data_IF_155985999524
#
_entry.id   IF_155985999524
#
_cell.length_a   1.000
_cell.length_b   1.000
_cell.length_c   1.000
_cell.angle_alpha   90.00
_cell.angle_beta   90.00
_cell.angle_gamma   90.00
#
_symmetry.space_group_name_H-M   'P 1'
#
loop_
_entity.id
_entity.type
_entity.pdbx_description
1 polymer ?
#
# COMPACT_ATOMS: atom_id res chain seq x y z
N UNK A 1 1.05 13.75 11.37
CA UNK A 1 1.61 13.04 9.68
C UNK A 1 2.26 11.35 10.20
N UNK A 2 1.81 10.66 9.73
CA UNK A 2 2.22 8.70 10.11
C UNK A 2 3.58 8.27 8.84
N UNK A 3 4.99 7.91 9.29
CA UNK A 3 5.86 7.90 8.38
C UNK A 3 6.13 6.11 8.56
N UNK A 4 6.37 5.61 7.27
CA UNK A 4 6.12 4.02 7.04
C UNK A 4 8.19 3.87 6.84
N UNK A 5 8.44 2.80 8.00
CA UNK A 5 9.99 2.41 7.58
C UNK A 5 10.07 1.59 6.12
N UNK A 6 10.64 2.21 4.98
CA UNK A 6 10.44 0.96 4.21
C UNK A 6 11.29 -0.31 4.25
N UNK A 7 12.28 -0.96 5.29
CA UNK A 7 12.84 -1.48 5.48
C UNK A 7 12.08 -2.80 6.33
N UNK A 8 11.34 -2.12 7.43
CA UNK A 8 10.96 -3.41 8.36
C UNK A 8 9.44 -2.69 8.64
N UNK A 9 8.74 -2.08 7.51
CA UNK A 9 7.22 -1.78 7.95
C UNK A 9 6.88 -1.25 9.40
N UNK A 10 7.97 -0.56 10.08
CA UNK A 10 7.81 0.27 11.66
C UNK A 10 6.85 1.36 11.19
N UNK A 11 5.82 1.95 11.64
CA UNK A 11 5.12 3.07 11.56
C UNK A 11 5.43 3.77 12.39
N UNK A 12 5.74 5.37 12.58
CA UNK A 12 5.80 6.02 13.32
C UNK A 12 4.86 7.26 13.31
N UNK A 13 4.52 8.02 13.98
CA UNK A 13 3.53 9.08 14.04
C UNK A 13 4.17 10.55 14.65
N UNK A 14 4.46 11.40 13.34
CA UNK A 14 5.55 12.54 13.92
C UNK A 14 5.05 13.75 13.82
N UNK A 15 5.00 14.69 14.62
CA UNK A 15 4.36 15.75 14.38
C UNK A 15 5.14 16.22 13.13
N UNK A 16 4.10 17.24 12.59
CA UNK A 16 4.47 18.41 11.22
C UNK A 16 5.87 18.84 11.24
N UNK A 17 5.77 19.37 12.65
CA UNK A 17 6.89 20.42 13.26
C UNK A 17 8.14 19.67 12.90
N UNK A 18 8.30 18.44 13.01
CA UNK A 18 9.44 17.69 12.81
C UNK A 18 10.10 17.37 11.61
N UNK A 19 9.08 17.85 10.38
CA UNK A 19 9.47 17.23 9.44
C UNK A 19 9.55 18.98 7.94
N UNK A 20 10.77 19.59 8.58
CA UNK A 20 10.49 20.76 7.43
C UNK A 20 10.01 20.49 5.60
N UNK A 21 9.45 21.46 5.50
CA UNK A 21 8.73 21.28 3.93
C UNK A 21 9.95 21.34 3.17
N UNK A 22 10.87 21.44 3.25
CA UNK A 22 12.10 20.96 1.92
C UNK A 22 12.42 19.45 2.68
N UNK A 23 11.82 18.44 3.35
CA UNK A 23 12.04 17.27 3.81
C UNK A 23 13.19 16.86 4.83
N UNK A 24 13.56 16.00 5.70
CA UNK A 24 14.46 15.58 6.49
C UNK A 24 14.90 13.72 6.13
N UNK A 25 16.51 13.65 6.68
CA UNK A 25 16.77 12.75 6.79
C UNK A 25 16.01 11.93 7.66
N UNK A 26 15.39 10.95 8.00
CA UNK A 26 14.50 10.16 9.11
C UNK A 26 15.66 8.68 9.17
N UNK A 27 16.03 8.58 10.85
CA UNK A 27 16.42 7.05 10.88
C UNK A 27 15.16 6.52 11.47
N UNK A 28 15.06 4.90 11.00
CA UNK A 28 14.47 4.16 12.20
C UNK A 28 15.03 3.75 13.21
N UNK A 29 14.29 3.52 14.02
CA UNK A 29 14.81 2.93 15.53
C UNK A 29 14.44 1.72 15.71
N UNK A 30 13.77 0.98 15.42
CA UNK A 30 13.78 -0.52 15.10
C UNK A 30 14.68 -1.14 14.38
N UNK A 31 15.57 -0.48 13.12
CA UNK A 31 16.58 -1.51 12.37
C UNK A 31 17.52 -0.41 12.00
N UNK A 32 17.28 0.72 12.23
CA UNK A 32 18.71 1.69 11.83
C UNK A 32 18.78 2.05 10.66
N UNK A 33 17.28 1.71 9.96
CA UNK A 33 17.71 2.63 8.07
C UNK A 33 17.49 3.69 8.32
N UNK A 34 18.21 4.66 7.96
CA UNK A 34 17.95 5.88 7.18
C UNK A 34 17.20 6.06 5.70
N UNK A 35 16.41 7.09 5.92
CA UNK A 35 15.90 7.32 4.47
C UNK A 35 15.54 9.19 4.65
N UNK A 36 15.63 9.80 3.25
CA UNK A 36 14.93 10.91 3.33
C UNK A 36 13.52 10.98 2.98
N UNK A 37 12.74 11.13 3.87
CA UNK A 37 11.28 11.71 4.35
C UNK A 37 10.65 13.29 3.54
N UNK A 38 10.14 13.68 2.52
CA UNK A 38 9.68 14.20 2.12
C UNK A 38 8.36 14.71 2.91
N UNK A 39 8.42 16.21 3.13
CA UNK A 39 6.44 16.38 3.81
C UNK A 39 5.99 16.32 2.25
N UNK A 40 5.24 15.28 1.79
CA UNK A 40 4.03 15.64 1.33
C UNK A 40 2.84 15.18 1.98
N UNK A 41 1.55 16.11 1.98
CA UNK A 41 0.53 16.19 2.41
C UNK A 41 -0.06 14.64 1.78
N UNK A 42 -0.78 14.17 3.03
CA UNK A 42 -0.98 12.08 2.31
C UNK A 42 -1.65 12.29 0.58
N UNK A 43 -0.56 12.02 -0.02
CA UNK A 43 -1.18 11.47 -1.47
C UNK A 43 -0.65 9.90 -1.53
N UNK A 44 -0.27 9.42 0.06
CA UNK A 44 0.53 7.99 -0.33
C UNK A 44 -0.98 7.33 0.34
N UNK A 45 -1.74 7.70 0.95
CA UNK A 45 -2.87 6.71 0.29
C UNK A 45 -3.76 6.27 -0.48
N UNK A 46 -2.90 5.43 -1.71
CA UNK A 46 -3.63 5.12 -2.86
C UNK A 46 -4.24 4.40 -2.66
N UNK A 47 -5.53 4.78 -3.68
CA UNK A 47 -6.33 4.34 -3.47
C UNK A 47 -6.77 2.90 -3.33
N UNK A 48 -7.16 2.05 -2.62
CA UNK A 48 -6.90 0.68 -2.52
C UNK A 48 -8.02 0.16 -4.12
N UNK A 49 -7.17 0.75 -4.82
CA UNK A 49 -7.68 -0.03 -6.54
C UNK A 49 -7.42 -0.89 -6.12
N UNK A 50 -8.76 -2.19 -6.09
CA UNK A 50 -8.74 -3.39 -5.34
C UNK A 50 -8.05 -4.20 -6.93
N UNK A 51 -7.28 -5.36 -6.01
CA UNK A 51 -6.29 -6.59 -7.03
C UNK A 51 -7.80 -7.43 -7.75
N UNK A 52 -7.42 -7.54 -9.30
CA UNK A 52 -8.43 -8.19 -10.02
C UNK A 52 -8.94 -9.70 -9.35
N UNK A 53 -10.34 -9.30 -8.83
CA UNK A 53 -10.58 -10.91 -8.48
C UNK A 53 -11.99 -11.26 -8.83
N UNK A 54 -11.45 -11.70 -10.41
CA UNK A 54 -13.25 -12.39 -11.23
C UNK A 54 -12.38 -13.30 -12.14
N UNK A 55 -11.82 -13.86 -11.63
CA UNK A 55 -11.63 -15.39 -12.89
C UNK A 55 -11.71 -16.72 -11.89
N UNK A 56 -13.42 -17.23 -11.84
CA UNK A 56 -13.82 -18.49 -11.64
C UNK A 56 -15.69 -18.10 -12.28
N UNK A 57 -15.06 -19.19 -13.52
CA UNK A 57 -16.60 -20.26 -14.26
C UNK A 57 -17.59 -20.18 -14.37
N UNK A 58 -18.10 -19.68 -14.86
CA UNK A 58 -19.49 -20.64 -15.47
C UNK A 58 -19.28 -21.87 -16.52
N UNK A 59 -19.74 -23.02 -15.81
CA UNK A 59 -20.29 -24.18 -16.69
C UNK A 59 -20.84 -23.62 -18.24
N UNK A 60 -20.53 -24.42 -19.25
CA UNK A 60 -21.13 -24.18 -20.15
C UNK A 60 -22.71 -24.76 -20.50
N UNK A 61 -23.57 -24.74 -20.37
CA UNK A 61 -25.24 -25.52 -20.42
C UNK A 61 -24.92 -26.42 -21.67
N UNK A 62 -25.41 -27.91 -21.08
CA UNK A 62 -24.92 -28.96 -21.33
C UNK A 62 -25.66 -28.93 -22.97
N UNK A 63 -25.01 -29.44 -23.84
CA UNK A 63 -25.73 -29.57 -25.40
C UNK A 63 -26.54 -31.06 -24.94
N UNK A 64 -27.70 -31.37 -24.53
CA UNK A 64 -28.61 -32.02 -24.21
C UNK A 64 -28.47 -32.97 -25.48
N UNK A 65 -28.23 -34.05 -25.76
CA UNK A 65 -28.04 -35.08 -27.15
C UNK A 65 -29.61 -35.66 -26.82
N UNK A 66 -30.33 -35.99 -27.98
CA UNK A 66 -31.63 -36.51 -28.43
C UNK A 66 -31.64 -37.80 -28.11
N UNK A 67 -32.79 -38.22 -26.87
CA UNK A 67 -33.32 -39.04 -26.88
C UNK A 67 -34.25 -39.69 -27.69
N UNK A 68 -34.34 -41.07 -27.53
CA UNK A 68 -34.34 -42.50 -28.86
C UNK A 68 -34.82 -41.74 -30.01
#
# INVERSE_FOLDING_TARGET
MRIICPACQAAYDVPESAIAAGGRDVQCSACGHNWFQLWLPDLSARPAAGAPSAAAGLPAPGREPPLP
#
